data_IF_774369659509
#
_entry.id   IF_774369659509
#
_cell.length_a   1.000
_cell.length_b   1.000
_cell.length_c   1.000
_cell.angle_alpha   90.00
_cell.angle_beta   90.00
_cell.angle_gamma   90.00
#
_symmetry.space_group_name_H-M   'P 1'
#
loop_
_entity.id
_entity.type
_entity.pdbx_description
1 polymer ?
#
# COMPACT_ATOMS: atom_id res chain seq x y z
N UNK A 1 18.95 -18.61 20.78
CA UNK A 1 19.11 -16.69 20.47
C UNK A 1 19.67 -16.74 19.17
N UNK A 2 20.83 -17.42 18.92
CA UNK A 2 21.23 -17.35 17.09
C UNK A 2 20.20 -17.67 16.75
N UNK A 3 19.69 -18.89 16.64
CA UNK A 3 18.90 -19.64 15.27
C UNK A 3 17.76 -18.75 15.55
N UNK A 4 16.85 -17.87 16.83
CA UNK A 4 16.14 -17.13 16.06
C UNK A 4 16.25 -15.55 15.28
N UNK A 5 17.68 -15.67 15.85
CA UNK A 5 17.94 -14.18 15.09
C UNK A 5 18.14 -14.12 13.60
N UNK A 6 18.89 -15.67 13.53
CA UNK A 6 19.05 -16.11 11.96
C UNK A 6 17.21 -15.82 11.31
N UNK A 7 16.44 -17.04 11.58
CA UNK A 7 15.27 -17.11 10.91
C UNK A 7 14.81 -15.53 11.34
N UNK A 8 14.60 -15.04 12.40
CA UNK A 8 13.89 -13.41 12.44
C UNK A 8 14.48 -12.85 11.06
N UNK A 9 15.69 -12.84 10.81
CA UNK A 9 16.50 -11.96 10.58
C UNK A 9 16.38 -12.19 8.87
N UNK A 10 16.57 -13.67 8.30
CA UNK A 10 16.25 -13.90 6.91
C UNK A 10 14.30 -13.59 6.44
N UNK A 11 13.55 -13.93 7.35
CA UNK A 11 12.40 -13.73 7.10
C UNK A 11 12.20 -11.98 6.78
N UNK A 12 13.10 -11.38 7.54
CA UNK A 12 12.47 -9.66 7.22
C UNK A 12 13.28 -9.23 6.03
N UNK A 13 14.48 -10.25 5.70
CA UNK A 13 15.17 -9.73 4.59
C UNK A 13 14.48 -9.81 3.45
N UNK A 14 13.88 -11.44 3.28
CA UNK A 14 12.74 -12.33 2.42
C UNK A 14 11.59 -10.94 2.38
N UNK A 15 11.23 -10.66 3.50
CA UNK A 15 9.67 -9.65 3.22
C UNK A 15 10.40 -8.24 2.81
N UNK A 16 11.73 -7.58 2.74
CA UNK A 16 12.04 -6.81 2.61
C UNK A 16 12.05 -6.53 0.82
N UNK A 17 12.97 -7.61 0.31
CA UNK A 17 13.11 -7.60 -1.70
C UNK A 17 11.84 -8.15 -1.62
N UNK A 18 10.83 -8.84 -1.44
CA UNK A 18 9.37 -9.34 -1.62
C UNK A 18 8.89 -7.67 -1.96
N UNK A 19 9.08 -6.80 -1.08
CA UNK A 19 8.37 -5.45 -1.24
C UNK A 19 9.56 -4.30 -2.40
N UNK A 20 10.65 -4.61 -2.29
CA UNK A 20 11.21 -4.00 -3.31
C UNK A 20 11.01 -4.31 -4.80
N UNK A 21 10.87 -5.57 -4.84
CA UNK A 21 10.94 -6.11 -6.12
C UNK A 21 9.59 -5.88 -6.55
N UNK A 22 8.81 -5.54 -5.63
CA UNK A 22 7.15 -5.27 -6.48
C UNK A 22 6.52 -6.68 -6.64
N UNK A 23 7.35 -7.75 -5.62
CA UNK A 23 6.31 -9.66 -5.40
C UNK A 23 5.53 -9.51 -4.54
N UNK A 24 5.35 -8.26 -3.52
CA UNK A 24 4.46 -8.10 -1.92
C UNK A 24 4.40 -6.58 -2.52
N UNK A 25 2.95 -6.16 -1.69
CA UNK A 25 2.52 -5.57 -1.56
C UNK A 25 2.28 -5.23 0.17
N UNK A 26 2.75 -4.46 0.92
CA UNK A 26 2.61 -4.74 1.97
C UNK A 26 1.81 -3.72 2.85
N UNK A 27 1.97 -2.30 1.77
CA UNK A 27 1.13 -1.19 2.28
C UNK A 27 0.58 -0.66 1.14
N UNK A 28 -1.11 0.07 1.20
CA UNK A 28 -1.16 0.41 0.09
C UNK A 28 -1.59 1.81 -0.10
N UNK A 29 -1.13 2.63 -0.96
CA UNK A 29 -1.00 4.01 -1.35
C UNK A 29 -2.50 4.47 -1.37
N UNK A 30 -3.70 4.22 -1.31
CA UNK A 30 -4.83 4.72 -1.80
C UNK A 30 -5.59 4.00 -2.82
N UNK A 31 -6.81 3.99 -3.11
CA UNK A 31 -7.87 3.81 -4.53
C UNK A 31 -8.79 4.28 -4.78
N UNK A 32 -9.28 4.31 -6.06
CA UNK A 32 -10.31 4.81 -6.71
C UNK A 32 -11.06 3.95 -7.69
N UNK A 33 -12.40 4.09 -7.78
CA UNK A 33 -13.08 3.18 -9.14
C UNK A 33 -13.34 4.46 -10.14
N UNK A 34 -13.38 3.52 -11.52
CA UNK A 34 -13.67 4.85 -12.39
C UNK A 34 -15.11 4.15 -12.96
N UNK A 35 -15.77 5.03 -14.15
CA UNK A 35 -16.88 4.94 -14.51
C UNK A 35 -17.29 3.23 -15.34
N UNK A 36 -16.33 2.68 -15.29
CA UNK A 36 -15.85 1.13 -15.67
C UNK A 36 -16.19 0.18 -14.56
N UNK A 37 -16.42 0.73 -13.48
CA UNK A 37 -16.34 0.07 -11.67
C UNK A 37 -14.95 -0.59 -12.13
N UNK A 38 -13.91 -0.09 -12.66
CA UNK A 38 -12.29 -0.86 -12.64
C UNK A 38 -11.76 -0.01 -11.01
N UNK A 39 -10.92 -1.03 -10.49
CA UNK A 39 -10.06 -0.47 -9.34
C UNK A 39 -9.09 -0.19 -9.94
N UNK A 40 -8.44 0.77 -9.11
CA UNK A 40 -7.20 1.85 -9.14
C UNK A 40 -6.87 1.13 -7.97
N UNK A 41 -5.86 0.81 -7.96
CA UNK A 41 -5.11 0.30 -6.34
C UNK A 41 -3.78 0.39 -5.95
N UNK A 42 -3.24 1.72 -5.37
CA UNK A 42 -1.92 1.86 -4.77
C UNK A 42 -1.14 0.93 -4.20
N UNK A 43 -0.09 0.30 -5.05
CA UNK A 43 1.22 -0.37 -4.34
C UNK A 43 2.03 0.29 -4.54
N UNK A 44 3.28 -0.06 -3.70
CA UNK A 44 4.41 0.89 -3.16
C UNK A 44 5.09 1.93 -4.90
N UNK A 45 5.33 0.96 -5.73
CA UNK A 45 5.84 1.14 -7.01
C UNK A 45 4.63 1.26 -8.30
N UNK A 46 3.50 1.20 -8.34
CA UNK A 46 2.64 0.93 -9.03
C UNK A 46 1.35 1.07 -8.86
N UNK A 47 0.45 2.01 -9.46
CA UNK A 47 -0.86 1.66 -9.41
C UNK A 47 -1.42 0.53 -10.30
N UNK A 48 -2.34 -0.08 -9.54
CA UNK A 48 -2.65 -2.12 -10.80
C UNK A 48 -3.95 -1.87 -10.86
N UNK A 49 -4.42 -1.24 -11.53
CA UNK A 49 -6.02 -1.45 -12.38
C UNK A 49 -6.54 -2.21 -12.41
N UNK A 50 -7.63 -2.80 -11.87
CA UNK A 50 -8.34 -4.63 -11.47
C UNK A 50 -9.25 -4.17 -12.59
N UNK A 51 -9.97 -5.38 -12.86
CA UNK A 51 -11.44 -5.22 -13.98
C UNK A 51 -12.18 -5.58 -12.42
N UNK A 52 -13.45 -5.30 -12.81
CA UNK A 52 -14.35 -5.94 -11.67
C UNK A 52 -14.63 -7.36 -11.19
N UNK A 53 -13.92 -8.25 -12.24
CA UNK A 53 -13.64 -9.75 -11.81
C UNK A 53 -12.45 -9.58 -10.90
N UNK A 54 -11.22 -8.98 -10.98
CA UNK A 54 -10.39 -8.90 -9.87
C UNK A 54 -9.18 -9.01 -10.73
N UNK A 55 -9.28 -9.78 -12.23
CA UNK A 55 -8.22 -9.68 -13.33
C UNK A 55 -7.45 -8.33 -13.41
N UNK A 56 -6.17 -8.30 -13.26
CA UNK A 56 -5.16 -7.05 -13.57
C UNK A 56 -5.64 -6.31 -14.96
N UNK A 57 -6.12 -5.33 -15.39
CA UNK A 57 -6.21 -4.65 -16.42
C UNK A 57 -4.63 -4.19 -16.84
N UNK A 58 -4.02 -3.04 -16.39
CA UNK A 58 -2.90 -2.15 -16.31
C UNK A 58 -2.28 -2.18 -15.51
N UNK A 59 -1.37 -0.98 -15.33
CA UNK A 59 -0.52 -0.86 -14.21
C UNK A 59 0.22 0.46 -14.94
N UNK A 60 -0.44 1.05 -13.92
CA UNK A 60 0.36 3.08 -13.94
C UNK A 60 1.39 3.25 -13.22
N UNK A 61 1.83 4.24 -14.19
CA UNK A 61 3.75 4.34 -13.05
C UNK A 61 3.02 5.70 -12.39
N UNK A 62 2.94 6.16 -10.81
CA UNK A 62 2.84 6.70 -9.75
C UNK A 62 3.35 7.79 -9.91
N UNK A 63 4.71 8.35 -11.38
CA UNK A 63 5.32 9.11 -11.26
C UNK A 63 6.61 9.64 -9.74
N UNK A 64 6.75 8.44 -8.97
CA UNK A 64 7.58 8.46 -8.00
C UNK A 64 7.95 6.85 -7.58
N UNK A 65 9.06 6.98 -7.08
CA UNK A 65 9.36 5.65 -6.64
C UNK A 65 9.07 5.66 -4.80
N UNK A 66 8.45 6.80 -4.16
CA UNK A 66 8.49 7.14 -3.23
C UNK A 66 7.02 7.22 -2.44
N UNK A 67 6.35 7.28 -1.74
CA UNK A 67 5.02 7.04 -0.70
C UNK A 67 4.62 8.65 -1.86
N UNK A 68 2.84 8.06 -1.77
CA UNK A 68 2.03 9.14 -2.98
C UNK A 68 0.75 8.42 -2.86
N UNK A 69 -0.03 9.40 -2.86
CA UNK A 69 -1.53 9.45 -2.74
C UNK A 69 -2.05 9.79 -4.39
N UNK A 70 -3.01 9.31 -4.56
CA UNK A 70 -4.09 9.27 -5.47
C UNK A 70 -5.41 9.45 -5.31
N UNK A 71 -6.11 10.11 -6.41
CA UNK A 71 -7.38 10.41 -6.29
C UNK A 71 -8.18 9.90 -7.75
N UNK A 72 -9.30 10.18 -8.22
CA UNK A 72 -10.14 10.33 -9.23
C UNK A 72 -11.26 11.19 -9.48
N UNK A 73 -11.14 11.57 -10.17
CA UNK A 73 -11.68 13.23 -10.40
C UNK A 73 -13.20 12.62 -11.03
N UNK A 74 -14.41 13.46 -11.01
CA UNK A 74 -15.32 13.43 -12.05
C UNK A 74 -15.37 13.14 -13.11
N UNK A 75 -14.38 13.54 -13.61
CA UNK A 75 -13.89 13.88 -15.26
C UNK A 75 -13.04 12.56 -15.75
N UNK A 76 -12.90 11.50 -14.94
CA UNK A 76 -12.32 10.81 -15.05
C UNK A 76 -10.67 10.88 -15.01
N UNK A 77 -10.12 11.97 -14.53
CA UNK A 77 -8.83 12.02 -14.72
C UNK A 77 -8.12 11.42 -12.99
N UNK A 78 -6.80 11.11 -12.79
CA UNK A 78 -6.47 10.88 -11.70
C UNK A 78 -5.28 11.99 -11.46
N UNK A 79 -5.41 12.18 -10.47
CA UNK A 79 -4.34 13.10 -9.45
C UNK A 79 -4.06 12.10 -8.79
N UNK A 80 -2.41 12.41 -8.75
CA UNK A 80 -1.06 11.62 -7.87
C UNK A 80 -0.30 12.63 -7.10
N UNK A 81 -0.67 13.12 -5.84
CA UNK A 81 0.38 13.37 -5.07
C UNK A 81 1.58 12.67 -4.31
N UNK A 82 2.72 13.45 -5.26
CA UNK A 82 4.02 12.60 -4.24
C UNK A 82 4.47 12.87 -3.15
N UNK A 83 3.99 14.17 -2.84
CA UNK A 83 4.93 14.76 -1.81
C UNK A 83 5.51 16.44 -2.35
N UNK A 84 5.68 16.47 -3.41
CA UNK A 84 6.67 17.71 -4.40
C UNK A 84 5.56 18.09 -4.81
N UNK A 85 5.38 16.96 -5.97
CA UNK A 85 4.68 17.39 -7.00
C UNK A 85 2.86 16.90 -7.01
N UNK A 86 2.25 17.21 -7.76
CA UNK A 86 0.65 16.98 -8.25
C UNK A 86 0.69 17.00 -9.44
N UNK A 87 0.35 15.84 -9.82
CA UNK A 87 0.22 15.44 -11.07
C UNK A 87 -1.31 14.66 -11.40
N UNK A 88 -1.74 15.57 -12.80
CA UNK A 88 -3.04 15.32 -13.03
C UNK A 88 -2.43 13.95 -14.66
N UNK A 89 -3.06 13.27 -14.46
CA UNK A 89 -3.15 11.86 -16.00
C UNK A 89 -4.66 11.60 -16.55
N UNK A 90 -4.67 11.27 -17.87
CA UNK A 90 -6.02 10.14 -18.00
C UNK A 90 -5.83 9.06 -16.85
N UNK A 91 -6.97 7.94 -17.52
CA UNK A 91 -7.21 6.87 -16.40
C UNK A 91 -6.22 5.53 -16.99
N UNK A 92 -5.40 5.99 -17.96
CA UNK A 92 -4.48 5.01 -18.53
C UNK A 92 -2.97 5.25 -17.93
N UNK A 93 -2.33 6.69 -17.09
CA UNK A 93 -1.41 7.08 -16.72
C UNK A 93 -0.59 7.72 -18.17
N UNK A 94 -1.50 8.33 -19.15
CA UNK A 94 -0.47 9.19 -19.52
C UNK A 94 -0.93 10.79 -18.67
N UNK A 95 0.36 11.55 -18.82
CA UNK A 95 0.44 12.85 -17.99
C UNK A 95 -0.11 13.74 -19.13
N UNK A 96 -1.10 14.48 -18.55
CA UNK A 96 -1.91 15.90 -19.10
C UNK A 96 -1.14 17.12 -18.40
N UNK A 97 -1.30 16.83 -17.18
CA UNK A 97 -0.41 18.13 -16.27
C UNK A 97 -0.10 17.93 -15.31
N UNK A 98 1.51 18.64 -15.00
CA UNK A 98 2.11 18.89 -13.40
C UNK A 98 2.46 19.79 -12.85
N UNK A 99 2.10 20.17 -11.76
CA UNK A 99 2.63 21.00 -10.89
C UNK A 99 3.39 21.39 -9.68
N UNK A 100 3.67 21.60 -9.07
CA UNK A 100 5.22 22.04 -7.93
C UNK A 100 4.06 22.23 -6.71
N UNK A 101 3.90 21.43 -5.42
CA UNK A 101 3.04 22.01 -4.19
C UNK A 101 4.17 21.75 -3.34
N UNK A 102 3.57 22.46 -1.92
CA UNK A 102 4.35 22.42 -1.02
C UNK A 102 3.46 22.20 0.49
N UNK A 103 3.34 21.05 0.59
CA UNK A 103 1.74 20.50 1.37
C UNK A 103 0.68 20.89 1.03
N UNK A 104 0.17 21.22 -0.08
CA UNK A 104 -1.37 21.72 0.07
C UNK A 104 -1.50 20.27 -1.35
N UNK A 105 -1.22 19.60 -0.92
CA UNK A 105 -1.50 18.27 -2.50
C UNK A 105 -2.70 16.87 -1.57
N UNK A 106 -2.91 16.25 -1.94
CA UNK A 106 -4.30 15.24 -1.29
C UNK A 106 -3.98 15.13 0.06
N UNK A 107 -5.29 14.86 0.55
CA UNK A 107 -5.87 14.27 2.17
C UNK A 107 -5.40 13.17 2.11
N UNK A 108 -5.00 12.84 3.36
CA UNK A 108 -4.96 11.79 3.83
C UNK A 108 -5.75 10.71 4.08
N UNK A 109 -6.81 11.68 4.31
CA UNK A 109 -8.45 10.57 3.32
C UNK A 109 -8.87 9.86 2.64
N UNK A 110 -7.79 9.86 1.34
CA UNK A 110 -7.90 9.50 0.46
C UNK A 110 -7.11 8.03 0.05
N UNK A 111 -6.66 7.78 1.07
CA UNK A 111 -6.06 6.51 1.46
C UNK A 111 -7.18 5.24 1.92
N UNK A 112 -8.22 6.25 2.24
CA UNK A 112 -8.89 4.99 2.98
C UNK A 112 -10.32 5.07 2.67
N UNK A 113 -10.74 6.34 2.25
CA UNK A 113 -11.94 6.73 2.05
C UNK A 113 -12.13 7.47 0.41
N UNK A 114 -13.12 6.77 -0.25
CA UNK A 114 -13.13 7.01 -1.78
C UNK A 114 -14.80 7.12 -2.11
N UNK A 115 -15.20 8.18 -2.92
CA UNK A 115 -16.51 8.65 -3.34
C UNK A 115 -16.55 8.78 -5.23
N UNK A 116 -17.20 7.52 -5.29
CA UNK A 116 -16.94 7.72 -7.32
C UNK A 116 -17.77 9.21 -7.78
N UNK A 117 -17.67 9.37 -8.62
CA UNK A 117 -18.09 10.30 -9.36
C UNK A 117 -19.82 10.19 -9.55
N UNK A 118 -20.51 9.05 -9.49
CA UNK A 118 -21.76 8.93 -9.03
C UNK A 118 -22.28 8.10 -7.99
N UNK A 119 -21.12 9.34 -6.74
CA UNK A 119 -21.55 9.43 -5.35
C UNK A 119 -21.54 7.78 -4.45
N UNK A 120 -21.25 6.41 -5.44
CA UNK A 120 -20.76 5.69 -4.44
C UNK A 120 -19.77 5.59 -3.73
N UNK A 121 -19.78 5.93 -2.38
CA UNK A 121 -19.13 5.22 -1.57
C UNK A 121 -18.34 4.23 -1.04
N UNK A 122 -16.96 4.15 -0.94
CA UNK A 122 -15.82 2.76 -0.82
C UNK A 122 -14.77 3.78 0.66
N UNK A 123 -14.69 2.23 1.44
CA UNK A 123 -13.90 2.26 2.22
C UNK A 123 -13.07 1.13 2.26
N UNK A 124 -11.40 1.39 2.73
CA UNK A 124 -10.50 0.14 2.98
C UNK A 124 -10.76 -0.35 4.37
N UNK A 125 -10.93 -0.98 4.59
CA UNK A 125 -11.32 -1.86 5.88
C UNK A 125 -10.25 -3.05 6.34
N UNK A 126 -9.87 -2.93 6.99
CA UNK A 126 -8.57 -3.99 8.07
C UNK A 126 -9.25 -4.67 8.61
N UNK A 127 -9.28 -6.11 7.85
CA UNK A 127 -9.75 -7.60 8.47
C UNK A 127 -8.66 -8.46 8.90
N UNK A 128 -8.70 -8.68 10.07
CA UNK A 128 -7.46 -9.42 10.55
C UNK A 128 -6.00 -9.39 9.80
N UNK A 129 -5.35 -7.74 10.15
CA UNK A 129 -4.64 -7.77 9.07
C UNK A 129 -4.25 -7.82 7.80
N UNK A 130 -5.56 -7.92 7.11
CA UNK A 130 -5.53 -7.96 5.72
C UNK A 130 -6.65 -7.28 5.24
N UNK A 131 -6.30 -6.09 4.54
CA UNK A 131 -6.82 -4.73 4.23
C UNK A 131 -7.63 -5.60 3.21
N UNK A 132 -9.29 -5.07 3.20
CA UNK A 132 -10.27 -4.97 1.93
C UNK A 132 -10.74 -3.33 1.50
N UNK A 133 -11.00 -3.89 0.48
CA UNK A 133 -12.14 -2.27 -0.31
C UNK A 133 -13.08 -2.56 -0.05
N UNK A 134 -14.19 -2.31 0.55
CA UNK A 134 -15.68 -2.17 0.36
C UNK A 134 -16.02 -1.19 -0.30
N UNK A 135 -17.31 -2.05 -1.18
CA UNK A 135 -18.28 -0.85 -1.34
C UNK A 135 -19.48 -0.40 -0.31
N UNK A 136 -19.92 0.70 -0.06
CA UNK A 136 -20.50 0.69 1.21
C UNK A 136 -22.25 1.17 0.35
N UNK A 137 -22.79 0.42 1.22
CA UNK A 137 -24.43 -0.05 0.87
C UNK A 137 -25.30 -0.79 2.14
N UNK A 138 -26.26 0.15 1.34
CA UNK A 138 -27.52 -0.79 2.87
C UNK A 138 -28.05 -2.08 1.95
N UNK A 139 -28.17 -2.93 3.04
CA UNK A 139 -27.97 -3.82 4.28
C UNK A 139 -26.48 -4.30 4.86
N UNK A 140 -25.77 -3.78 3.66
CA UNK A 140 -24.31 -4.49 4.06
C UNK A 140 -23.21 -3.89 3.12
N UNK A 141 -21.90 -3.72 3.95
CA UNK A 141 -20.81 -3.77 2.99
C UNK A 141 -20.35 -4.53 1.98
N UNK A 142 -20.38 -4.17 0.46
CA UNK A 142 -19.64 -5.45 -0.09
C UNK A 142 -18.33 -5.25 -0.20
N UNK A 143 -17.20 -6.71 -0.19
CA UNK A 143 -15.92 -6.53 -0.55
C UNK A 143 -15.53 -6.38 -1.65
N UNK A 144 -15.34 -5.56 -2.65
CA UNK A 144 -14.59 -5.77 -3.70
C UNK A 144 -13.43 -6.40 -4.20
N UNK A 145 -12.65 -5.88 -3.20
CA UNK A 145 -11.23 -6.54 -2.88
C UNK A 145 -10.71 -6.39 -1.78
N UNK A 146 -9.41 -7.78 -1.87
CA UNK A 146 -9.28 -8.75 -0.90
C UNK A 146 -7.77 -8.72 -0.73
N UNK A 147 -6.90 -7.94 -0.20
CA UNK A 147 -5.01 -8.28 -0.24
C UNK A 147 -4.85 -9.65 -0.56
N UNK A 148 -4.00 -9.99 -1.10
CA UNK A 148 -3.46 -11.18 -0.98
C UNK A 148 -3.26 -12.14 -0.62
N UNK A 149 -3.07 -13.22 -0.20
CA UNK A 149 -2.28 -14.03 0.92
C UNK A 149 -1.17 -13.82 1.13
N UNK A 150 -0.09 -13.86 -0.23
CA UNK A 150 1.08 -13.30 -0.12
C UNK A 150 1.43 -12.33 0.87
N UNK A 151 0.88 -10.87 0.50
CA UNK A 151 1.07 -9.95 0.60
C UNK A 151 0.64 -9.56 2.17
N UNK A 152 -0.08 -10.23 2.45
CA UNK A 152 -0.94 -10.17 3.94
C UNK A 152 0.66 -11.20 4.73
N UNK A 153 1.09 -12.19 4.39
CA UNK A 153 1.90 -13.20 5.09
C UNK A 153 3.08 -12.12 5.46
N UNK A 154 3.85 -11.12 4.15
CA UNK A 154 4.90 -10.55 4.17
C UNK A 154 4.73 -9.25 4.81
N UNK A 155 3.57 -8.59 4.90
CA UNK A 155 2.65 -7.76 5.98
C UNK A 155 3.10 -8.11 7.36
N UNK A 156 2.64 -9.21 7.49
CA UNK A 156 2.69 -9.69 8.91
C UNK A 156 4.30 -9.90 9.22
N UNK A 157 5.14 -10.27 8.88
CA UNK A 157 6.91 -10.93 8.45
C UNK A 157 7.08 -9.43 8.94
N UNK A 158 6.75 -8.52 8.02
CA UNK A 158 7.42 -7.32 8.72
C UNK A 158 6.85 -6.80 10.13
N UNK A 159 5.62 -6.69 10.40
CA UNK A 159 5.27 -6.59 11.54
C UNK A 159 5.59 -6.75 12.58
N UNK A 160 5.77 -7.80 12.85
CA UNK A 160 6.28 -8.92 14.04
C UNK A 160 7.98 -9.23 13.86
N UNK A 161 8.52 -9.71 12.14
CA UNK A 161 9.89 -9.73 12.35
C UNK A 161 10.85 -8.72 12.44
N UNK A 162 10.39 -7.43 12.41
CA UNK A 162 11.72 -6.40 12.70
C UNK A 162 11.18 -6.33 13.99
N UNK A 163 10.56 -6.16 15.01
CA UNK A 163 10.38 -6.18 16.67
C UNK A 163 11.14 -7.52 17.31
N UNK A 164 10.84 -8.63 16.66
CA UNK A 164 11.75 -9.62 16.92
C UNK A 164 13.22 -9.70 16.67
N UNK A 165 13.31 -9.18 15.75
CA UNK A 165 14.42 -9.39 15.28
C UNK A 165 15.58 -8.42 16.16
N UNK A 166 14.87 -7.47 16.30
CA UNK A 166 15.61 -6.19 16.82
C UNK A 166 16.07 -5.93 18.30
N UNK A 167 14.72 -7.14 19.55
CA UNK A 167 14.85 -7.66 20.30
C UNK A 167 16.08 -8.67 20.44
N UNK A 168 16.27 -9.82 19.75
CA UNK A 168 17.40 -10.69 19.72
C UNK A 168 18.55 -9.94 19.55
N UNK A 169 18.60 -9.33 18.97
CA UNK A 169 19.87 -8.52 18.55
C UNK A 169 20.33 -7.72 20.05
N UNK A 170 19.15 -6.79 20.31
CA UNK A 170 20.02 -6.12 21.56
C UNK A 170 20.19 -7.14 22.76
N UNK A 171 19.35 -8.69 22.67
CA UNK A 171 19.72 -9.10 24.15
C UNK A 171 20.89 -9.82 24.01
N UNK A 172 21.18 -9.83 22.72
CA UNK A 172 23.01 -10.74 22.49
C UNK A 172 23.75 -10.21 22.68
N UNK A 173 23.42 -8.43 22.09
CA UNK A 173 24.55 -7.36 22.14
C UNK A 173 24.29 -7.59 24.12
N UNK A 174 23.57 -7.04 24.97
CA UNK A 174 23.74 -7.02 26.28
C UNK A 174 24.33 -8.24 26.80
N UNK A 175 23.81 -9.44 26.30
CA UNK A 175 24.39 -10.61 27.11
C UNK A 175 26.24 -10.87 26.95
N UNK A 176 26.88 -9.76 25.56
CA UNK A 176 28.03 -9.86 25.20
C UNK A 176 28.79 -9.32 26.36
N UNK A 177 28.44 -8.12 26.05
CA UNK A 177 28.79 -6.65 27.18
C UNK A 177 29.03 -7.44 28.90
N UNK A 178 27.96 -8.44 29.09
CA UNK A 178 27.84 -8.49 30.90
C UNK A 178 28.86 -9.58 30.64
N UNK A 179 29.10 -10.25 29.87
CA UNK A 179 30.37 -11.30 29.75
C UNK A 179 31.82 -10.76 29.57
N UNK A 180 31.72 -9.17 29.10
CA UNK A 180 33.09 -8.57 28.93
C UNK A 180 33.30 -7.38 30.42
N UNK A 181 32.31 -7.84 31.27
CA UNK A 181 32.93 -7.12 33.19
C UNK A 181 33.54 -8.22 33.83
N UNK A 182 34.35 -7.43 34.19
CA UNK A 182 35.69 -8.69 34.74
C UNK A 182 34.33 -8.44 36.28
#
# INVERSE_FOLDING_TARGET
>A
MILCMVIAGSAVVFSVFSVITGKACAFYQGFAVDGDGNLYIGKTQVIEVLKPNGDVLRRIDPCTSRGYRFTMDADQTLWIDTGGYLYRTDRFGARIESREIHGDGLSVSVLYEYVSADGTAYRMKNRLLRPCIVRMGEPEDVAIYKMPVLDSAVRLLLIFGVPCFLAAAGLFAMKTRMKDRP
#
